data_IF_483495239186
#
_entry.id   IF_483495239186
#
_cell.length_a   1.000
_cell.length_b   1.000
_cell.length_c   1.000
_cell.angle_alpha   90.00
_cell.angle_beta   90.00
_cell.angle_gamma   90.00
#
_symmetry.space_group_name_H-M   'P 1'
#
loop_
_entity.id
_entity.type
_entity.pdbx_description
1 polymer ?
#
# COMPACT_ATOMS: atom_id res chain seq x y z
N UNK A 1 -10.30 -1.39 10.47
CA UNK A 1 -8.94 -2.48 10.20
C UNK A 1 -7.82 -2.04 10.41
N UNK A 2 -6.63 -2.70 10.48
CA UNK A 2 -5.22 -2.38 10.26
C UNK A 2 -4.37 -2.23 9.38
N UNK A 3 -3.32 -2.35 9.17
CA UNK A 3 -2.41 -2.05 8.39
C UNK A 3 -2.49 -3.49 6.87
N UNK A 4 -2.18 -4.51 7.51
CA UNK A 4 -2.21 -5.86 6.78
C UNK A 4 -3.52 -5.60 6.02
N UNK A 5 -5.12 -5.51 6.67
CA UNK A 5 -6.45 -5.71 6.39
C UNK A 5 -6.78 -4.90 4.77
N UNK A 6 -6.04 -3.79 4.92
CA UNK A 6 -6.17 -2.76 3.79
C UNK A 6 -4.50 -3.45 3.14
N UNK A 7 -3.79 -3.82 3.70
CA UNK A 7 -2.76 -4.41 2.27
C UNK A 7 -3.36 -5.73 1.75
N UNK A 8 -4.15 -6.08 2.16
CA UNK A 8 -4.47 -7.77 1.51
C UNK A 8 -5.73 -7.04 0.59
N UNK A 9 -6.12 -5.97 0.66
CA UNK A 9 -7.24 -5.30 -0.37
C UNK A 9 -6.12 -4.86 -1.50
N UNK A 10 -4.74 -3.92 -1.32
CA UNK A 10 -4.22 -3.73 -2.58
C UNK A 10 -3.51 -4.77 -3.09
N UNK A 11 -3.15 -5.95 -2.61
CA UNK A 11 -2.87 -6.86 -3.07
C UNK A 11 -3.05 -7.53 -4.02
N UNK A 12 -4.86 -7.32 -4.35
CA UNK A 12 -5.33 -7.67 -5.09
C UNK A 12 -5.24 -7.16 -6.60
N UNK A 13 -4.92 -5.98 -6.24
CA UNK A 13 -4.30 -4.99 -7.75
C UNK A 13 -2.93 -5.47 -7.92
N UNK A 14 -3.05 -5.77 -9.04
CA UNK A 14 -1.05 -5.79 -9.91
C UNK A 14 -0.60 -4.52 -10.40
N UNK A 15 -1.30 -3.85 -10.67
CA UNK A 15 -0.50 -2.74 -11.21
C UNK A 15 -0.67 -1.44 -10.75
N UNK A 16 0.09 -0.65 -10.57
CA UNK A 16 0.42 0.90 -10.12
C UNK A 16 -0.95 1.90 -10.04
N UNK A 17 -1.66 1.31 -11.17
CA UNK A 17 -2.30 2.73 -12.09
C UNK A 17 -3.46 1.80 -11.66
N UNK A 18 -3.84 0.33 -11.14
CA UNK A 18 -4.97 0.10 -10.49
C UNK A 18 -4.94 0.11 -8.82
N UNK A 19 -3.78 0.23 -8.40
CA UNK A 19 -3.11 0.24 -6.81
C UNK A 19 -3.45 1.75 -6.87
N UNK A 20 -3.01 2.63 -7.59
CA UNK A 20 -3.68 4.39 -6.96
C UNK A 20 -5.20 4.82 -7.34
N UNK A 21 -5.64 4.05 -8.04
CA UNK A 21 -7.27 4.15 -8.13
C UNK A 21 -7.94 3.34 -7.07
N UNK A 22 -7.39 2.64 -6.36
CA UNK A 22 -8.10 1.71 -5.34
C UNK A 22 -7.69 2.96 -3.73
N UNK A 23 -6.62 3.21 -4.04
CA UNK A 23 -5.88 4.48 -3.27
C UNK A 23 -6.55 5.88 -2.98
N UNK A 24 -7.67 6.17 -4.45
CA UNK A 24 -8.07 7.08 -4.01
C UNK A 24 -9.35 7.10 -3.76
N UNK A 25 -10.12 6.28 -4.10
CA UNK A 25 -11.58 5.31 -3.20
C UNK A 25 -11.06 5.42 -2.33
N UNK A 26 -10.35 4.29 -1.07
CA UNK A 26 -10.52 4.29 0.02
C UNK A 26 -10.19 5.84 0.58
N UNK A 27 -9.42 6.53 0.16
CA UNK A 27 -9.03 7.71 0.76
C UNK A 27 -9.89 8.63 0.45
N UNK A 28 -10.62 8.93 -0.14
CA UNK A 28 -12.24 9.68 -0.32
C UNK A 28 -13.32 8.79 0.54
N UNK A 29 -13.24 7.54 0.76
CA UNK A 29 -14.32 7.00 1.80
C UNK A 29 -14.01 7.22 3.23
N UNK A 30 -12.88 7.57 3.63
CA UNK A 30 -12.55 7.30 5.25
C UNK A 30 -12.70 8.10 5.78
N UNK A 31 -13.04 8.66 7.00
CA UNK A 31 -12.89 9.92 7.35
C UNK A 31 -12.18 9.48 9.00
N UNK A 32 -11.90 8.69 9.46
CA UNK A 32 -11.00 8.89 10.82
C UNK A 32 -9.22 8.45 10.43
N UNK A 33 -9.26 9.16 11.19
CA UNK A 33 -7.75 9.54 11.12
C UNK A 33 -6.78 8.16 11.06
N UNK A 34 -7.16 7.63 12.22
CA UNK A 34 -5.84 6.28 12.45
C UNK A 34 -6.58 5.45 11.34
N UNK A 35 -7.24 5.20 10.63
CA UNK A 35 -8.00 4.34 9.49
C UNK A 35 -7.34 4.87 8.03
N UNK A 36 -6.78 6.11 7.90
CA UNK A 36 -6.44 6.61 7.07
C UNK A 36 -4.92 6.56 6.85
N UNK A 37 -4.07 6.48 8.42
CA UNK A 37 -3.12 7.03 8.37
C UNK A 37 -2.71 4.95 7.94
N UNK A 38 -3.64 4.21 8.55
CA UNK A 38 -2.76 2.97 8.51
C UNK A 38 -3.41 2.13 6.34
N UNK A 39 -4.15 2.50 5.85
CA UNK A 39 -4.62 2.80 4.67
C UNK A 39 -3.43 3.48 3.89
N UNK A 40 -2.95 4.95 4.24
CA UNK A 40 -1.40 4.81 3.59
C UNK A 40 -0.34 4.32 3.81
N UNK A 41 0.00 3.65 5.27
CA UNK A 41 1.03 2.66 5.36
C UNK A 41 1.19 1.61 4.32
N UNK A 42 -0.39 0.76 4.29
CA UNK A 42 -0.58 -0.32 3.37
C UNK A 42 -0.52 -0.23 1.84
N UNK A 43 -1.11 1.73 1.37
CA UNK A 43 -0.57 1.38 0.18
C UNK A 43 0.81 1.69 -0.15
N UNK A 44 1.68 2.76 0.78
CA UNK A 44 3.07 2.71 0.53
C UNK A 44 3.83 1.06 0.37
N UNK A 45 3.31 0.46 1.63
CA UNK A 45 4.18 -0.75 0.87
C UNK A 45 3.40 -1.59 0.23
N UNK A 46 2.39 -1.85 -0.77
CA UNK A 46 2.05 -2.30 -1.75
C UNK A 46 2.71 -1.56 -3.00
N UNK A 47 3.18 -0.20 -2.61
CA UNK A 47 3.98 0.60 -4.24
C UNK A 47 5.69 -0.23 -3.84
N UNK A 48 6.01 -0.42 -2.70
CA UNK A 48 6.97 -0.97 -2.47
C UNK A 48 7.54 -2.57 -3.48
N UNK A 49 6.45 -3.30 -3.02
CA UNK A 49 6.57 -4.78 -3.29
C UNK A 49 5.97 -4.56 -4.84
N UNK A 50 5.42 -3.78 -5.19
CA UNK A 50 5.34 -3.59 -6.81
C UNK A 50 6.55 -2.94 -7.72
N UNK A 51 7.43 -1.94 -6.86
CA UNK A 51 8.41 -1.67 -7.17
C UNK A 51 9.54 -2.22 -7.28
N UNK A 52 9.68 -3.99 -6.69
CA UNK A 52 10.32 -4.86 -6.40
C UNK A 52 9.94 -5.69 -7.53
N UNK A 53 8.94 -5.57 -8.22
CA UNK A 53 8.76 -6.82 -9.54
C UNK A 53 7.87 -7.58 -8.96
N UNK A 54 7.04 -6.95 -7.94
CA UNK A 54 5.77 -7.63 -7.37
C UNK A 54 6.30 -8.94 -6.08
N UNK A 55 7.08 -8.77 -5.93
CA UNK A 55 7.73 -9.14 -4.77
C UNK A 55 6.98 -9.08 -3.64
N UNK A 56 6.59 -10.08 -2.79
CA UNK A 56 5.85 -9.91 -1.54
C UNK A 56 6.86 -9.51 0.03
N UNK A 57 6.41 -8.43 1.12
CA UNK A 57 7.25 -8.05 2.16
C UNK A 57 6.34 -8.59 3.16
N UNK A 58 6.73 -8.46 4.45
CA UNK A 58 5.81 -8.81 5.48
C UNK A 58 5.88 -7.25 5.53
N UNK A 59 5.35 -6.41 6.67
CA UNK A 59 4.95 -4.92 6.83
C UNK A 59 6.22 -4.78 7.83
N UNK A 60 7.18 -3.72 7.87
CA UNK A 60 8.24 -3.40 7.98
C UNK A 60 9.32 -4.60 7.67
N UNK A 61 9.43 -5.20 7.02
CA UNK A 61 10.45 -6.16 5.97
C UNK A 61 10.69 -5.51 4.71
N UNK A 62 10.57 -4.44 4.30
CA UNK A 62 10.69 -3.78 3.21
C UNK A 62 12.19 -3.16 3.04
N UNK A 63 13.67 -3.97 2.34
CA UNK A 63 14.18 -3.44 2.53
C UNK A 63 14.34 -2.00 1.52
N UNK A 64 15.16 -1.28 2.68
CA UNK A 64 15.95 0.64 2.01
C UNK A 64 16.05 0.52 0.86
N UNK A 65 16.33 -0.05 0.18
CA UNK A 65 17.18 0.23 -1.30
C UNK A 65 15.39 0.28 -2.10
N UNK A 66 14.44 -0.44 -1.79
CA UNK A 66 13.22 -0.50 -2.44
C UNK A 66 12.52 0.82 -2.49
N UNK A 67 12.53 1.67 -0.83
CA UNK A 67 12.11 2.24 -0.48
C UNK A 67 12.45 3.89 -1.57
N UNK A 68 13.60 3.85 -2.38
CA UNK A 68 14.79 4.64 -3.23
C UNK A 68 13.03 4.94 -4.54
N UNK A 69 12.44 3.45 -4.86
CA UNK A 69 11.51 3.76 -6.17
C UNK A 69 9.97 4.11 -6.02
N UNK A 70 9.41 4.17 -4.55
CA UNK A 70 8.51 4.55 -4.41
C UNK A 70 8.41 6.06 -4.52
N UNK A 71 8.63 6.21 -4.10
CA UNK A 71 8.12 8.46 -4.10
C UNK A 71 8.42 9.02 -5.74
#
# INVERSE_FOLDING_TARGET
MNVNDYLLKFRRVSTLESLEKLFDHLNYSLVEDEEIINMYRAADHRRAELASGGRLYDVGCVPKEIWRYVQ
#
